data_IF_538772915293
#
_entry.id   IF_538772915293
#
_cell.length_a   1.000
_cell.length_b   1.000
_cell.length_c   1.000
_cell.angle_alpha   90.00
_cell.angle_beta   90.00
_cell.angle_gamma   90.00
#
_symmetry.space_group_name_H-M   'P 1'
#
loop_
_entity.id
_entity.type
_entity.pdbx_description
1 polymer ?
#
# COMPACT_ATOMS: atom_id res chain seq x y z
N UNK A 1 -15.33 -4.09 -10.37
CA UNK A 1 -15.22 -4.45 -9.06
C UNK A 1 -13.53 -5.05 -8.92
N UNK A 2 -12.64 -4.14 -7.64
CA UNK A 2 -11.78 -4.00 -7.66
C UNK A 2 -11.18 -5.57 -7.19
N UNK A 3 -10.16 -6.48 -8.21
CA UNK A 3 -9.68 -7.57 -7.64
C UNK A 3 -8.34 -7.31 -6.91
N UNK A 4 -8.09 -8.96 -6.32
CA UNK A 4 -7.04 -8.72 -5.34
C UNK A 4 -5.47 -9.31 -6.57
N UNK A 5 -6.04 -9.19 -7.51
CA UNK A 5 -4.46 -9.43 -8.36
C UNK A 5 -3.86 -8.09 -8.99
N UNK A 6 -5.10 -7.10 -9.67
CA UNK A 6 -5.24 -5.81 -9.64
C UNK A 6 -4.49 -5.16 -8.64
N UNK A 7 -4.98 -5.06 -7.59
CA UNK A 7 -4.11 -4.90 -5.92
C UNK A 7 -2.91 -4.91 -5.72
N UNK A 8 -2.54 -6.29 -5.70
CA UNK A 8 -0.91 -6.89 -6.08
C UNK A 8 -0.05 -5.66 -7.30
N UNK A 9 -1.23 -6.14 -8.50
CA UNK A 9 0.05 -5.50 -9.41
C UNK A 9 0.05 -3.72 -9.76
N UNK A 10 -1.21 -3.10 -8.82
CA UNK A 10 -0.93 -1.47 -8.18
C UNK A 10 0.10 -1.60 -7.18
N UNK A 11 0.26 -2.47 -6.59
CA UNK A 11 1.14 -2.09 -4.83
C UNK A 11 2.88 -2.49 -5.81
N UNK A 12 3.45 -2.76 -7.03
CA UNK A 12 4.38 -2.84 -7.13
C UNK A 12 4.69 -1.88 -7.93
N UNK A 13 3.60 -1.02 -8.26
CA UNK A 13 4.36 0.64 -9.06
C UNK A 13 4.18 1.26 -8.14
N UNK A 14 3.77 0.74 -6.32
CA UNK A 14 4.32 1.69 -5.43
C UNK A 14 5.87 1.72 -4.90
N UNK A 15 6.44 3.25 -4.41
CA UNK A 15 7.82 3.76 -4.15
C UNK A 15 7.50 2.43 -2.59
N UNK A 16 8.61 1.17 -2.80
CA UNK A 16 9.00 0.67 -1.85
C UNK A 16 8.51 0.86 -0.24
N UNK A 17 9.11 1.93 -0.07
CA UNK A 17 8.87 2.81 1.52
C UNK A 17 7.54 2.41 2.07
N UNK A 18 6.41 2.79 1.22
CA UNK A 18 5.00 2.55 0.92
C UNK A 18 4.26 1.12 1.14
N UNK A 19 5.14 0.49 -0.18
CA UNK A 19 4.80 -0.57 -0.53
C UNK A 19 4.96 -1.84 0.68
N UNK A 20 5.81 -1.95 1.39
CA UNK A 20 6.74 -2.41 2.61
C UNK A 20 5.60 -2.66 3.65
N UNK A 21 4.83 -1.29 3.77
CA UNK A 21 3.49 -0.93 5.04
C UNK A 21 2.85 -1.44 4.93
N UNK A 22 2.17 -0.97 3.20
CA UNK A 22 1.04 -1.90 2.67
C UNK A 22 0.93 -3.16 2.93
N UNK A 23 2.07 -4.06 2.27
CA UNK A 23 2.48 -5.07 2.66
C UNK A 23 1.76 -6.30 3.78
N UNK A 24 3.26 -5.39 4.96
CA UNK A 24 2.89 -6.07 6.41
C UNK A 24 1.24 -5.64 7.02
N UNK A 25 0.46 -4.83 6.68
CA UNK A 25 -0.59 -3.91 7.40
C UNK A 25 -1.87 -4.88 6.60
N UNK A 26 -2.01 -4.97 5.21
CA UNK A 26 -3.19 -5.22 4.91
C UNK A 26 -2.99 -6.78 4.32
N UNK A 27 -2.21 -7.11 4.30
CA UNK A 27 -1.54 -9.07 3.65
C UNK A 27 -1.27 -9.90 4.44
N UNK A 28 -0.55 -9.15 5.76
CA UNK A 28 0.10 -10.15 7.00
C UNK A 28 -0.49 -9.55 8.21
N UNK A 29 -1.44 -8.69 8.26
CA UNK A 29 -1.85 -8.52 9.64
C UNK A 29 -1.59 -7.72 10.26
N UNK A 30 0.33 -6.85 10.17
CA UNK A 30 0.27 -6.62 11.28
C UNK A 30 -0.10 -5.26 12.06
N UNK A 31 0.33 -5.00 13.22
CA UNK A 31 0.10 -3.74 13.60
C UNK A 31 1.01 -2.75 13.42
N UNK A 32 1.06 -1.54 13.90
CA UNK A 32 2.10 -0.42 13.45
C UNK A 32 3.23 -0.46 14.70
N UNK A 33 3.06 -1.22 15.70
CA UNK A 33 4.29 -1.34 16.54
C UNK A 33 5.49 -2.72 15.93
N UNK A 34 4.88 -3.49 15.39
CA UNK A 34 5.56 -4.30 14.57
C UNK A 34 5.76 -3.96 13.28
N UNK A 35 5.36 -2.98 12.61
CA UNK A 35 5.87 -2.46 11.27
C UNK A 35 7.13 -1.93 11.83
N UNK A 36 6.62 -0.96 12.73
CA UNK A 36 8.09 -0.26 13.08
C UNK A 36 9.40 -0.60 13.77
N UNK A 37 8.85 -2.11 14.26
CA UNK A 37 10.73 -2.52 14.77
C UNK A 37 10.51 -3.17 13.35
N UNK A 38 10.08 -4.27 12.36
CA UNK A 38 10.66 -4.94 11.24
C UNK A 38 11.03 -3.82 9.93
N UNK A 39 10.88 -2.63 10.04
CA UNK A 39 10.97 -1.78 9.32
C UNK A 39 12.56 -0.27 9.76
N UNK A 40 12.24 -0.46 11.01
CA UNK A 40 13.30 0.30 11.78
C UNK A 40 12.23 1.75 11.88
N UNK A 41 11.23 1.89 11.70
CA UNK A 41 10.39 3.17 12.17
C UNK A 41 9.61 3.26 13.28
N UNK A 42 9.46 4.86 13.40
CA UNK A 42 8.70 5.14 14.46
C UNK A 42 7.41 4.71 13.46
N UNK A 43 6.03 4.30 15.19
CA UNK A 43 4.79 3.79 14.83
C UNK A 43 4.06 5.11 14.23
N UNK A 44 5.02 6.52 13.93
CA UNK A 44 3.84 7.47 13.26
C UNK A 44 4.73 8.09 11.61
N UNK A 45 5.97 7.14 11.57
CA UNK A 45 6.25 7.09 10.50
C UNK A 45 5.84 5.98 9.95
N UNK A 46 5.30 4.55 10.36
CA UNK A 46 4.49 3.89 9.81
C UNK A 46 3.26 3.93 9.59
N UNK A 47 2.25 4.82 10.46
CA UNK A 47 1.01 5.27 10.35
C UNK A 47 0.88 6.49 8.98
N UNK A 48 2.29 7.30 9.30
CA UNK A 48 2.11 8.10 7.90
C UNK A 48 2.29 7.05 6.87
N UNK A 49 3.26 6.67 6.22
CA UNK A 49 3.38 5.65 5.38
C UNK A 49 2.17 4.84 4.53
N UNK A 50 1.62 4.05 5.77
CA UNK A 50 -0.14 3.45 5.22
C UNK A 50 -0.53 4.49 4.66
N UNK A 51 -1.06 5.04 5.18
CA UNK A 51 -2.11 6.68 4.73
C UNK A 51 -1.22 7.00 3.37
N UNK A 52 -0.52 7.40 3.20
CA UNK A 52 0.02 7.82 1.88
C UNK A 52 0.16 6.84 1.20
N UNK A 53 0.37 5.46 1.30
CA UNK A 53 0.45 4.32 0.39
C UNK A 53 -1.08 4.05 -0.16
N UNK A 54 -2.31 4.45 1.02
CA UNK A 54 -3.51 3.69 1.15
C UNK A 54 -3.99 5.19 -0.76
N UNK A 55 -3.52 6.05 -0.39
CA UNK A 55 -3.88 7.36 -1.33
C UNK A 55 -3.29 6.82 -2.71
N UNK A 56 -1.92 6.80 -2.79
CA UNK A 56 -1.04 6.11 -3.95
C UNK A 56 -2.11 5.14 -4.66
N UNK A 57 -1.93 3.92 -3.79
CA UNK A 57 -2.61 2.57 -4.19
C UNK A 57 -4.13 2.99 -5.10
N UNK A 58 -5.04 3.87 -4.28
CA UNK A 58 -6.28 3.98 -5.02
C UNK A 58 -6.12 5.14 -6.14
N UNK A 59 -4.74 5.62 -6.38
CA UNK A 59 -4.95 6.48 -7.59
C UNK A 59 -4.25 5.85 -8.77
N UNK A 60 -3.65 4.95 -8.49
CA UNK A 60 -3.06 3.98 -9.37
C UNK A 60 -4.49 3.07 -9.78
N UNK A 61 -4.86 2.47 -8.87
CA UNK A 61 -6.49 1.74 -9.02
C UNK A 61 -7.08 2.57 -10.07
N UNK A 62 -7.31 3.74 -9.74
CA UNK A 62 -8.00 4.56 -10.19
C UNK A 62 -7.99 4.79 -11.90
N UNK A 63 -6.89 5.13 -12.11
CA UNK A 63 -6.27 5.43 -13.37
C UNK A 63 -6.37 4.07 -14.36
N UNK A 64 -5.87 3.37 -14.00
CA UNK A 64 -6.21 1.88 -14.75
C UNK A 64 -6.66 1.15 -14.81
N UNK A 65 -8.18 1.61 -14.33
CA UNK A 65 -10.06 1.57 -14.77
C UNK A 65 -10.19 2.65 -15.50
N UNK A 66 -10.09 3.79 -15.89
CA UNK A 66 -9.89 4.57 -16.98
C UNK A 66 -9.23 4.43 -17.91
N UNK A 67 -8.31 3.87 -18.01
CA UNK A 67 -7.35 3.43 -19.57
C UNK A 67 -7.71 1.79 -19.85
N UNK A 68 -8.44 0.80 -19.46
CA UNK A 68 -9.30 -0.24 -19.67
C UNK A 68 -10.66 -0.01 -20.19
N UNK A 69 -11.28 1.46 -19.98
CA UNK A 69 -12.44 1.21 -20.32
C UNK A 69 -13.11 2.58 -21.26
N UNK A 70 -12.05 2.37 -22.14
CA UNK A 70 -12.44 3.02 -23.36
C UNK A 70 -11.75 1.73 -24.98
#
# INVERSE_FOLDING_TARGET
>A
EVTMEEIKTAMTKLPDKYRNVLQLYLLEGYDHEEIGKILELSNTASRTRLLRGKGFLRAILTQEHHETGS
#
